data_IF_419427645835
#
_entry.id   IF_419427645835
#
_cell.length_a   1.000
_cell.length_b   1.000
_cell.length_c   1.000
_cell.angle_alpha   90.00
_cell.angle_beta   90.00
_cell.angle_gamma   90.00
#
_symmetry.space_group_name_H-M   'P 1'
#
loop_
_entity.id
_entity.type
_entity.pdbx_description
1 polymer ?
#
# COMPACT_ATOMS: atom_id res chain seq x y z
N UNK A 1 2.68 9.11 -2.04
CA UNK A 1 3.46 8.68 -3.45
C UNK A 1 2.11 7.78 -4.26
N UNK A 2 2.22 8.62 -5.88
CA UNK A 2 1.40 8.29 -6.64
C UNK A 2 2.20 7.20 -7.79
N UNK A 3 1.31 6.36 -8.50
CA UNK A 3 1.68 5.21 -9.44
C UNK A 3 0.86 4.96 -10.32
N UNK A 4 0.94 5.53 -11.48
CA UNK A 4 0.10 4.43 -12.87
C UNK A 4 0.76 3.94 -13.88
N UNK A 5 0.01 3.08 -14.34
CA UNK A 5 0.58 2.11 -15.81
C UNK A 5 0.40 3.26 -16.85
N UNK A 6 1.52 2.73 -17.68
CA UNK A 6 1.33 3.02 -19.20
C UNK A 6 0.14 4.09 -19.62
N UNK A 7 -0.88 3.14 -19.50
CA UNK A 7 -2.30 3.42 -19.98
C UNK A 7 -3.38 3.80 -19.53
N UNK A 8 -2.93 4.14 -18.20
CA UNK A 8 -3.35 4.71 -17.19
C UNK A 8 -3.63 6.15 -17.00
N UNK A 9 -4.76 6.97 -16.88
CA UNK A 9 -5.01 8.76 -17.04
C UNK A 9 -5.25 8.80 -15.52
N UNK A 10 -4.87 8.22 -14.84
CA UNK A 10 -5.46 9.00 -13.46
C UNK A 10 -4.62 9.76 -12.38
N UNK A 11 -2.97 9.54 -13.27
CA UNK A 11 -2.11 10.34 -12.30
C UNK A 11 -2.56 11.70 -11.76
N UNK A 12 -2.99 12.83 -12.80
CA UNK A 12 -3.36 14.01 -12.48
C UNK A 12 -4.43 14.28 -11.18
N UNK A 13 -5.35 12.88 -10.82
CA UNK A 13 -6.33 13.13 -10.36
C UNK A 13 -5.20 12.37 -8.79
N UNK A 14 -4.45 11.77 -8.61
CA UNK A 14 -4.14 11.44 -8.01
C UNK A 14 -3.09 12.50 -7.42
N UNK A 15 -2.42 13.38 -8.01
CA UNK A 15 -1.57 14.23 -7.89
C UNK A 15 -2.53 15.57 -6.68
N UNK A 16 -3.61 15.92 -7.68
CA UNK A 16 -4.46 16.81 -6.78
C UNK A 16 -5.18 16.00 -5.43
N UNK A 17 -5.12 15.16 -5.16
CA UNK A 17 -5.76 14.25 -4.14
C UNK A 17 -4.22 14.45 -2.90
N UNK A 18 -3.46 14.36 -3.65
CA UNK A 18 -1.94 14.61 -2.75
C UNK A 18 -1.26 15.83 -2.41
N UNK A 19 -2.14 16.63 -2.83
CA UNK A 19 -1.79 18.31 -2.83
C UNK A 19 -0.86 18.76 -1.89
N UNK A 20 -1.62 18.42 -0.99
CA UNK A 20 -1.40 18.70 0.77
C UNK A 20 -0.04 18.07 1.49
N UNK A 21 0.41 17.17 0.80
CA UNK A 21 1.56 16.46 1.02
C UNK A 21 2.71 17.56 0.80
N UNK A 22 4.08 17.37 1.78
CA UNK A 22 5.35 17.93 1.35
C UNK A 22 5.85 17.81 0.56
N UNK A 23 6.07 16.33 0.11
CA UNK A 23 6.64 15.71 -1.29
C UNK A 23 6.14 14.62 -1.68
N UNK A 24 5.88 14.68 -3.31
CA UNK A 24 5.27 13.95 -4.22
C UNK A 24 6.12 13.01 -4.64
N UNK A 25 6.02 11.82 -4.86
CA UNK A 25 7.17 10.66 -5.46
C UNK A 25 5.94 10.11 -6.47
N UNK A 26 6.47 10.08 -8.00
CA UNK A 26 5.46 9.71 -8.61
C UNK A 26 5.89 8.64 -9.59
N UNK A 27 5.86 7.10 -9.56
CA UNK A 27 5.99 6.60 -10.44
C UNK A 27 5.19 6.20 -12.03
N UNK A 28 5.83 5.88 -12.78
CA UNK A 28 4.95 5.53 -14.40
C UNK A 28 5.14 4.38 -14.81
N UNK A 29 4.78 2.93 -14.72
CA UNK A 29 5.38 2.02 -14.77
C UNK A 29 4.53 1.04 -16.46
N UNK A 30 5.23 0.70 -17.10
CA UNK A 30 4.83 -0.13 -18.21
C UNK A 30 4.85 -1.39 -17.85
N UNK A 31 4.00 -2.47 -18.61
CA UNK A 31 4.38 -4.04 -19.03
C UNK A 31 5.49 -4.52 -18.57
N UNK A 32 6.23 -4.03 -19.28
CA UNK A 32 7.86 -4.24 -19.18
C UNK A 32 8.97 -3.89 -17.79
N UNK A 33 8.43 -2.61 -18.00
CA UNK A 33 9.60 -1.85 -16.67
C UNK A 33 8.58 -1.78 -15.45
N UNK A 34 9.30 -2.64 -14.66
CA UNK A 34 8.30 -2.89 -13.19
C UNK A 34 9.39 -2.04 -12.04
N UNK A 35 10.46 -1.04 -12.38
CA UNK A 35 11.45 -0.36 -11.91
C UNK A 35 10.85 0.73 -10.92
N UNK A 36 10.50 0.85 -9.91
CA UNK A 36 10.08 1.70 -9.11
C UNK A 36 10.96 2.41 -8.62
N UNK A 37 11.62 3.13 -9.68
CA UNK A 37 12.36 4.62 -9.21
C UNK A 37 12.13 5.49 -7.95
N UNK A 38 10.95 6.03 -7.93
CA UNK A 38 10.29 7.39 -7.40
C UNK A 38 10.13 6.61 -6.03
N UNK A 39 9.27 5.47 -5.76
CA UNK A 39 9.59 4.65 -5.08
C UNK A 39 10.85 3.98 -4.18
N UNK A 40 11.83 3.80 -4.76
CA UNK A 40 12.74 3.50 -3.93
C UNK A 40 13.59 4.77 -3.61
N UNK A 41 13.55 6.04 -4.02
CA UNK A 41 13.51 7.38 -3.35
C UNK A 41 13.25 7.85 -2.89
N UNK A 42 12.06 7.37 -2.30
CA UNK A 42 10.57 7.73 -1.33
C UNK A 42 11.31 6.97 0.12
N UNK A 43 11.89 5.80 0.08
CA UNK A 43 12.53 5.13 0.92
C UNK A 43 13.19 5.57 1.50
N UNK A 44 14.12 5.80 0.85
CA UNK A 44 15.20 6.33 1.48
C UNK A 44 15.11 8.18 1.69
N UNK A 45 14.50 8.59 1.45
CA UNK A 45 13.99 10.01 2.48
C UNK A 45 12.69 9.72 3.36
N UNK A 46 12.15 8.71 3.51
CA UNK A 46 11.41 8.97 5.15
C UNK A 46 12.10 8.64 6.04
N UNK A 47 11.60 9.37 7.15
CA UNK A 47 12.44 9.21 8.19
C UNK A 47 11.06 8.38 9.27
N UNK A 48 11.78 8.11 10.19
CA UNK A 48 10.55 7.64 11.68
C UNK A 48 9.55 8.97 11.45
N UNK A 49 8.67 8.35 11.69
CA UNK A 49 7.38 9.59 12.37
C UNK A 49 6.89 10.05 10.59
N UNK A 50 7.84 9.97 9.97
CA UNK A 50 7.07 10.60 8.46
C UNK A 50 5.66 9.69 7.99
N UNK A 51 5.03 10.37 7.17
CA UNK A 51 3.55 9.58 7.01
C UNK A 51 3.78 9.24 5.50
N UNK A 52 3.25 8.26 4.95
CA UNK A 52 3.29 8.12 3.62
C UNK A 52 2.45 7.85 2.90
N UNK A 53 1.70 8.50 2.05
CA UNK A 53 -0.14 8.69 1.91
C UNK A 53 -0.21 8.05 0.26
N UNK A 54 -0.48 7.50 0.07
CA UNK A 54 -1.46 6.87 -1.28
C UNK A 54 -3.04 7.02 -1.34
N UNK A 55 -3.45 6.90 -2.63
CA UNK A 55 -4.76 7.50 -2.81
C UNK A 55 -5.73 5.98 -2.61
N UNK A 56 -5.04 4.71 -2.97
CA UNK A 56 -5.83 3.16 -2.65
C UNK A 56 -4.45 2.62 -2.47
N UNK A 57 -4.51 1.01 -2.13
CA UNK A 57 -3.54 0.20 -1.57
C UNK A 57 -2.96 -0.09 -3.15
N UNK A 58 -3.87 -0.04 -3.89
CA UNK A 58 -3.31 -0.97 -5.40
C UNK A 58 -2.19 -0.06 -5.58
N UNK A 59 -2.01 1.08 -5.17
CA UNK A 59 -0.66 1.82 -5.73
C UNK A 59 0.42 1.69 -5.05
N UNK A 60 0.48 1.03 -3.99
CA UNK A 60 1.60 0.20 -3.25
C UNK A 60 2.25 -1.24 -3.74
N UNK A 61 1.22 -1.98 -4.12
CA UNK A 61 1.73 -3.26 -4.96
C UNK A 61 0.65 -3.39 -5.79
N UNK A 62 0.45 -4.74 -6.66
CA UNK A 62 -0.05 -5.25 -7.98
C UNK A 62 -0.97 -6.22 -7.37
N UNK A 63 0.03 -7.10 -6.13
CA UNK A 63 -0.54 -8.15 -5.78
C UNK A 63 -0.42 -8.08 -4.36
N UNK A 64 -0.93 -9.39 -3.24
CA UNK A 64 -0.96 -9.13 -2.13
C UNK A 64 0.51 -9.27 -1.62
N UNK A 65 1.07 -10.01 -2.47
CA UNK A 65 2.56 -10.42 -1.90
C UNK A 65 3.40 -8.96 -1.61
N UNK A 66 3.60 -8.62 -3.18
CA UNK A 66 4.14 -7.49 -3.44
C UNK A 66 3.72 -5.90 -2.36
N UNK A 67 2.11 -5.86 -2.08
CA UNK A 67 1.74 -4.81 -1.36
C UNK A 67 2.08 -5.36 0.41
N UNK A 68 2.32 -6.79 0.50
CA UNK A 68 2.58 -7.08 1.95
C UNK A 68 3.89 -6.38 2.19
N UNK A 69 4.92 -6.58 1.24
CA UNK A 69 6.69 -6.61 1.21
C UNK A 69 6.58 -4.83 1.21
N UNK A 70 5.66 -4.31 0.96
CA UNK A 70 5.97 -3.07 0.35
C UNK A 70 5.59 -2.12 2.05
N UNK A 71 4.25 -3.10 2.44
CA UNK A 71 3.61 -2.12 4.01
C UNK A 71 4.97 -2.32 4.91
N UNK A 72 5.78 -3.88 4.92
CA UNK A 72 6.56 -4.31 5.67
C UNK A 72 8.06 -3.24 6.16
N UNK A 73 8.32 -2.97 4.65
CA UNK A 73 9.23 -1.90 4.15
C UNK A 73 8.99 -0.50 4.82
N UNK A 74 7.99 0.16 4.57
CA UNK A 74 7.18 1.21 5.39
C UNK A 74 7.48 1.36 6.77
N UNK A 75 6.97 0.07 7.05
CA UNK A 75 6.99 -0.13 8.95
C UNK A 75 8.63 -0.33 9.65
N UNK A 76 9.57 -0.79 8.96
CA UNK A 76 10.92 -0.74 9.41
C UNK A 76 11.32 0.28 9.07
N UNK A 77 10.86 0.94 8.59
CA UNK A 77 10.99 2.60 8.32
C UNK A 77 10.67 3.42 9.71
N UNK A 78 10.17 2.85 10.49
CA UNK A 78 9.00 3.53 11.47
C UNK A 78 7.95 4.45 10.69
N UNK A 79 7.74 4.50 9.79
CA UNK A 79 6.72 5.68 9.07
C UNK A 79 5.18 5.08 9.01
N UNK A 80 4.56 6.33 8.81
CA UNK A 80 3.24 5.61 8.92
C UNK A 80 2.62 5.94 7.30
N UNK A 81 1.49 4.36 7.23
CA UNK A 81 1.47 4.39 5.72
C UNK A 81 -0.30 4.71 6.09
N UNK A 82 -0.67 5.84 4.98
CA UNK A 82 -1.79 6.81 5.42
C UNK A 82 -2.74 6.13 3.66
N UNK A 83 -3.84 5.71 3.70
CA UNK A 83 -4.42 5.83 2.35
C UNK A 83 -5.69 6.40 2.30
N UNK A 84 -5.74 6.79 1.20
CA UNK A 84 -6.91 8.21 1.35
C UNK A 84 -8.71 7.51 1.05
N UNK A 85 -8.45 6.42 0.11
CA UNK A 85 -9.87 5.95 -0.19
C UNK A 85 -9.76 4.58 0.37
N UNK A 86 -10.17 4.81 1.57
CA UNK A 86 -10.73 3.39 2.56
C UNK A 86 -12.26 4.22 3.07
N UNK A 87 -12.97 3.23 1.96
CA UNK A 87 -14.45 3.51 1.98
C UNK A 87 -15.31 3.76 3.99
N UNK A 88 -14.67 2.79 4.41
CA UNK A 88 -14.91 2.38 5.44
C UNK A 88 -14.55 3.44 6.96
N UNK A 89 -13.88 4.28 6.46
CA UNK A 89 -13.45 5.88 7.16
C UNK A 89 -13.82 7.19 6.74
N UNK A 90 -14.90 6.35 5.70
CA UNK A 90 -15.55 8.11 5.44
C UNK A 90 -16.15 8.76 6.35
N UNK A 91 -15.90 9.95 6.22
CA UNK A 91 -17.04 10.55 7.43
C UNK A 91 -16.44 10.75 8.70
N UNK A 92 -15.00 10.09 8.65
CA UNK A 92 -14.24 10.46 10.09
C UNK A 92 -13.27 11.84 9.39
N UNK A 93 -13.91 12.36 11.01
CA UNK A 93 -13.05 14.10 10.56
C UNK A 93 -12.20 14.22 11.30
N UNK A 94 -11.90 13.45 12.33
CA UNK A 94 -10.61 13.66 13.88
C UNK A 94 -9.46 12.63 13.52
N UNK A 95 -8.30 13.63 12.99
CA UNK A 95 -7.50 13.14 11.90
C UNK A 95 -6.53 11.89 12.48
N UNK A 96 -6.57 11.88 14.40
CA UNK A 96 -5.64 10.86 14.59
C UNK A 96 -6.77 9.63 15.05
N UNK A 97 -8.35 9.87 14.86
CA UNK A 97 -8.69 8.95 15.30
C UNK A 97 -8.20 8.13 13.77
N UNK A 98 -8.82 8.54 12.54
CA UNK A 98 -8.37 8.42 11.60
C UNK A 98 -7.60 8.09 10.89
N UNK A 99 -6.06 7.78 11.17
CA UNK A 99 -4.88 7.44 11.72
C UNK A 99 -4.85 6.58 12.10
N UNK A 100 -5.34 5.86 13.37
CA UNK A 100 -5.47 5.04 14.18
C UNK A 100 -6.14 3.69 13.11
N UNK A 101 -7.44 4.39 13.08
CA UNK A 101 -8.41 3.04 12.23
C UNK A 101 -7.59 2.58 10.87
N UNK A 102 -6.74 3.58 10.33
CA UNK A 102 -5.96 3.41 9.08
C UNK A 102 -5.48 2.21 9.26
N UNK A 103 -4.24 2.23 9.91
CA UNK A 103 -3.47 1.49 10.72
C UNK A 103 -4.09 0.18 10.75
N UNK A 104 -4.93 0.12 11.28
CA UNK A 104 -5.82 -1.52 12.03
C UNK A 104 -6.18 -1.80 10.69
N UNK A 105 -6.85 -1.10 10.31
CA UNK A 105 -7.04 -1.68 8.45
C UNK A 105 -6.00 -2.25 7.80
N UNK A 106 -5.32 -1.62 7.79
CA UNK A 106 -3.81 -1.99 6.47
C UNK A 106 -3.08 -3.56 7.51
N UNK A 107 -3.01 -3.07 8.58
CA UNK A 107 -2.99 -4.17 9.53
C UNK A 107 -3.43 -5.63 9.19
N UNK A 108 -5.28 -5.80 8.69
CA UNK A 108 -6.08 -6.45 8.77
C UNK A 108 -5.55 -7.16 7.23
N UNK A 109 -5.44 -6.24 6.30
CA UNK A 109 -5.16 -6.80 5.55
C UNK A 109 -4.14 -7.94 5.29
N UNK A 110 -3.05 -7.37 6.04
CA UNK A 110 -2.01 -8.06 5.73
C UNK A 110 -1.93 -9.27 6.58
N UNK A 111 -3.03 -9.76 7.86
CA UNK A 111 -2.90 -10.61 8.12
C UNK A 111 -4.14 -11.44 7.47
N UNK A 112 -5.13 -10.47 6.68
CA UNK A 112 -5.31 -11.49 6.31
C UNK A 112 -4.51 -12.70 4.51
N UNK A 113 -4.10 -11.68 4.02
CA UNK A 113 -3.15 -11.79 3.01
C UNK A 113 -2.16 -13.34 3.43
N UNK A 114 -1.89 -13.19 4.94
CA UNK A 114 -0.83 -14.46 5.64
C UNK A 114 -1.96 -15.44 5.84
N UNK A 115 -3.31 -15.10 6.52
CA UNK A 115 -4.29 -16.95 6.49
C UNK A 115 -4.26 -17.00 5.42
N UNK A 116 -4.60 -16.69 4.31
CA UNK A 116 -5.05 -16.71 3.21
C UNK A 116 -3.86 -17.72 2.24
N UNK A 117 -2.72 -17.46 2.31
CA UNK A 117 -1.43 -18.26 2.68
C UNK A 117 -1.38 -19.39 2.98
N UNK A 118 -1.87 -19.46 4.32
CA UNK A 118 -1.66 -20.66 5.37
C UNK A 118 -2.95 -21.50 5.13
N UNK A 119 -4.16 -20.95 4.65
CA UNK A 119 -5.05 -21.93 4.06
C UNK A 119 -5.07 -22.54 2.69
N UNK A 120 -4.50 -21.81 1.68
CA UNK A 120 -3.86 -22.81 0.67
C UNK A 120 -2.59 -24.14 0.90
N UNK A 121 -1.57 -23.71 1.81
CA UNK A 121 -0.84 -24.54 2.34
C UNK A 121 -1.39 -26.09 2.89
N UNK A 122 -2.48 -25.34 3.76
CA UNK A 122 -3.00 -26.37 4.68
C UNK A 122 -4.06 -27.37 3.66
N UNK A 123 -4.79 -26.54 2.49
CA UNK A 123 -5.39 -27.18 1.66
C UNK A 123 -4.86 -28.73 1.15
N UNK A 124 -3.60 -27.76 0.67
CA UNK A 124 -2.62 -28.75 -0.46
C UNK A 124 -2.03 -30.00 0.19
N UNK A 125 -2.01 -29.85 1.23
CA UNK A 125 -1.59 -30.38 2.35
C UNK A 125 -2.63 -32.11 2.18
N UNK A 126 -3.74 -31.37 2.63
CA UNK A 126 -4.97 -32.25 2.94
C UNK A 126 -5.32 -32.95 1.43
N UNK A 127 -5.50 -32.43 0.25
CA UNK A 127 -5.28 -32.75 -0.82
C UNK A 127 -4.31 -34.17 -1.31
N UNK A 128 -3.10 -33.64 -0.90
CA UNK A 128 -2.37 -34.92 -1.22
C UNK A 128 -2.22 -36.17 0.04
N UNK A 129 -2.60 -35.81 0.88
CA UNK A 129 -3.09 -36.79 2.14
C UNK A 129 -4.28 -37.85 1.74
N UNK A 130 -5.26 -36.92 0.96
CA UNK A 130 -6.17 -37.19 0.71
C UNK A 130 -6.34 -38.58 -0.32
N UNK A 131 -5.07 -37.94 -1.36
CA UNK A 131 -4.78 -38.88 -2.43
C UNK A 131 -4.44 -40.13 -2.49
#
# INVERSE_FOLDING_TARGET
YARVSSTDQNLDRQLELLSDCDKIFTDKLSGKDTNREAFQEMMNFIREDDIVVVTELKRLGRNNKELTETMNLIQLKKATLEVLNLPALXGITDDNLRRLLNNLIIELYKYQAEDERKYILETQKQGIALA
#
